data_IF_684898158673
#
_entry.id   IF_684898158673
#
_cell.length_a   1.000
_cell.length_b   1.000
_cell.length_c   1.000
_cell.angle_alpha   90.00
_cell.angle_beta   90.00
_cell.angle_gamma   90.00
#
_symmetry.space_group_name_H-M   'P 1'
#
loop_
_entity.id
_entity.type
_entity.pdbx_description
1 polymer ?
#
# COMPACT_ATOMS: atom_id res chain seq x y z
N UNK A 1 10.73 2.42 13.30
CA UNK A 1 9.50 2.33 12.21
C UNK A 1 10.17 1.82 10.55
N UNK A 2 8.92 0.56 10.28
CA UNK A 2 9.21 -0.34 9.07
C UNK A 2 9.55 0.12 7.80
N UNK A 3 9.24 -0.25 6.80
CA UNK A 3 9.15 0.37 5.39
C UNK A 3 7.77 0.79 5.09
N UNK A 4 7.35 -0.25 5.41
CA UNK A 4 5.61 -0.15 5.49
C UNK A 4 5.02 0.71 6.17
N UNK A 5 5.62 0.87 7.57
CA UNK A 5 4.77 2.05 8.09
C UNK A 5 5.90 3.93 7.59
N UNK A 6 6.19 3.83 6.77
CA UNK A 6 6.87 4.49 5.98
C UNK A 6 6.18 4.97 4.95
N UNK A 7 5.60 4.00 4.17
CA UNK A 7 4.63 4.58 3.56
C UNK A 7 3.06 5.06 3.68
N UNK A 8 2.93 5.14 5.34
CA UNK A 8 1.80 5.58 5.61
C UNK A 8 0.76 4.18 5.99
N UNK A 9 0.99 3.13 5.90
CA UNK A 9 0.63 1.73 5.98
C UNK A 9 0.57 1.16 7.17
N UNK A 10 -0.06 0.51 7.70
CA UNK A 10 -0.33 -0.38 9.11
C UNK A 10 -0.33 -2.29 8.09
N UNK A 11 0.29 -2.77 9.40
CA UNK A 11 0.41 -4.27 8.83
C UNK A 11 -0.16 -5.02 10.03
N UNK A 12 -1.03 -5.89 8.65
CA UNK A 12 -1.83 -7.04 10.19
C UNK A 12 -1.14 -8.27 9.55
N UNK A 13 -0.71 -8.98 10.41
CA UNK A 13 -0.87 -10.72 9.82
C UNK A 13 -2.45 -11.39 10.76
N UNK A 14 -2.90 -12.03 9.63
CA UNK A 14 -4.15 -12.13 10.28
C UNK A 14 -4.03 -13.58 9.92
N UNK A 15 -4.23 -14.51 11.27
CA UNK A 15 -4.83 -16.46 10.60
C UNK A 15 -5.73 -16.52 11.84
N UNK A 16 -6.33 -18.05 11.81
CA UNK A 16 -7.64 -18.52 12.70
C UNK A 16 -6.93 -19.01 13.99
N UNK A 17 -5.86 -18.91 14.11
CA UNK A 17 -5.28 -18.85 15.70
C UNK A 17 -5.70 -17.93 16.93
N UNK A 18 -5.69 -18.27 17.71
CA UNK A 18 -5.91 -17.45 18.93
C UNK A 18 -4.86 -16.93 19.72
N UNK A 19 -5.43 -15.61 20.65
CA UNK A 19 -4.86 -14.71 20.90
C UNK A 19 -3.18 -15.10 21.85
N UNK A 20 -3.53 -16.26 22.44
CA UNK A 20 -2.78 -17.18 23.13
C UNK A 20 -1.68 -17.41 22.34
N UNK A 21 -1.88 -18.13 20.83
CA UNK A 21 -1.07 -18.86 20.55
C UNK A 21 -0.56 -17.25 19.87
N UNK A 22 -0.73 -16.73 19.31
CA UNK A 22 -0.37 -15.56 18.63
C UNK A 22 0.77 -14.75 19.83
N UNK A 23 0.56 -14.34 20.86
CA UNK A 23 1.68 -14.16 22.12
C UNK A 23 2.64 -15.08 22.51
N UNK A 24 2.22 -16.56 22.09
CA UNK A 24 3.68 -17.78 21.61
C UNK A 24 4.58 -17.10 20.35
N UNK A 25 4.04 -16.76 19.31
CA UNK A 25 4.59 -16.76 18.48
C UNK A 25 5.48 -15.28 17.93
N UNK A 26 4.67 -14.00 18.32
CA UNK A 26 5.62 -13.40 18.67
C UNK A 26 6.85 -12.93 19.52
N UNK A 27 6.34 -13.94 20.64
CA UNK A 27 7.94 -14.26 21.58
C UNK A 27 8.67 -15.10 21.19
N UNK A 28 8.88 -15.35 20.12
CA UNK A 28 9.60 -16.43 19.42
C UNK A 28 10.15 -15.91 18.35
N UNK A 29 9.43 -15.47 17.08
CA UNK A 29 9.95 -14.92 16.04
C UNK A 29 10.18 -13.17 15.95
N UNK A 30 9.94 -12.53 16.77
CA UNK A 30 10.28 -10.76 17.10
C UNK A 30 9.70 -10.02 15.77
N UNK A 31 8.93 -10.23 15.16
CA UNK A 31 8.11 -9.30 14.47
C UNK A 31 7.66 -8.57 14.96
N UNK A 32 7.77 -7.31 13.83
CA UNK A 32 7.32 -6.04 14.45
C UNK A 32 5.21 -5.54 14.30
N UNK A 33 5.04 -6.45 13.19
CA UNK A 33 3.78 -6.35 12.98
C UNK A 33 2.47 -6.79 13.91
N UNK A 34 1.57 -6.11 14.17
CA UNK A 34 0.66 -6.90 15.08
C UNK A 34 -0.69 -8.09 14.42
N UNK A 35 -0.43 -8.95 15.08
CA UNK A 35 -1.40 -10.30 14.55
C UNK A 35 -2.97 -9.61 14.67
N UNK A 36 -4.02 -10.39 14.14
CA UNK A 36 -5.33 -10.73 14.52
C UNK A 36 -5.76 -12.06 14.25
N UNK A 37 -6.47 -12.22 15.61
CA UNK A 37 -7.26 -13.46 15.59
C UNK A 37 -8.54 -13.69 15.11
N UNK A 38 -8.18 -14.18 13.85
CA UNK A 38 -9.91 -14.63 13.19
C UNK A 38 -10.23 -15.83 13.80
N UNK A 39 -10.95 -16.42 15.45
CA UNK A 39 -11.37 -17.69 15.18
C UNK A 39 -12.36 -18.09 15.23
N UNK A 40 -13.38 -17.56 14.39
CA UNK A 40 -14.21 -17.88 14.05
C UNK A 40 -14.39 -17.91 12.90
N UNK A 41 -13.20 -17.35 11.58
CA UNK A 41 -12.87 -17.67 10.19
C UNK A 41 -13.62 -16.47 9.69
N UNK A 42 -14.47 -15.20 10.33
CA UNK A 42 -15.66 -14.79 9.95
C UNK A 42 -14.42 -13.71 8.68
N UNK A 43 -12.89 -13.40 8.96
CA UNK A 43 -12.22 -12.35 7.98
C UNK A 43 -11.93 -13.18 7.36
N UNK A 44 -11.28 -14.46 6.96
CA UNK A 44 -10.86 -15.16 6.72
C UNK A 44 -11.74 -15.93 5.01
N UNK A 45 -13.57 -15.82 5.27
CA UNK A 45 -14.34 -16.54 4.69
C UNK A 45 -14.59 -15.12 3.39
N UNK A 46 -14.36 -14.03 4.26
CA UNK A 46 -14.74 -12.65 3.39
C UNK A 46 -13.47 -12.23 2.50
N UNK A 47 -12.22 -12.62 2.97
CA UNK A 47 -11.13 -11.99 2.24
C UNK A 47 -10.87 -13.09 1.05
N UNK A 48 -9.60 -14.32 2.26
CA UNK A 48 -8.45 -14.86 1.74
C UNK A 48 -9.06 -16.34 1.27
N UNK A 49 -10.41 -16.92 1.99
CA UNK A 49 -11.45 -18.34 1.84
C UNK A 49 -10.20 -19.19 2.90
N UNK A 50 -10.70 -20.26 3.09
CA UNK A 50 -10.03 -21.34 3.61
C UNK A 50 -9.74 -22.72 3.22
N UNK A 51 -8.71 -23.01 3.93
CA UNK A 51 -8.62 -24.21 3.36
C UNK A 51 -8.77 -25.23 4.39
N UNK A 52 -9.85 -25.78 3.65
CA UNK A 52 -10.71 -26.51 4.57
C UNK A 52 -10.13 -27.84 5.92
N UNK A 53 -9.23 -28.24 4.73
CA UNK A 53 -8.66 -29.61 5.37
C UNK A 53 -7.71 -29.47 6.40
N UNK A 54 -7.38 -28.18 6.66
CA UNK A 54 -5.89 -27.77 7.76
C UNK A 54 -6.64 -26.63 8.74
N UNK A 55 -7.77 -26.26 8.40
CA UNK A 55 -8.65 -25.14 9.12
C UNK A 55 -7.64 -24.17 9.17
N UNK A 56 -6.88 -23.58 8.41
CA UNK A 56 -6.34 -22.02 8.07
C UNK A 56 -6.74 -21.54 6.84
N UNK A 57 -6.55 -20.32 7.22
CA UNK A 57 -7.02 -19.29 6.42
C UNK A 57 -6.19 -19.54 4.85
N UNK A 58 -6.10 -18.94 4.00
CA UNK A 58 -5.40 -19.67 2.12
C UNK A 58 -4.35 -18.20 2.45
N UNK A 59 -2.99 -18.04 1.83
CA UNK A 59 -2.19 -17.44 2.06
C UNK A 59 -1.92 -16.10 0.78
N UNK A 60 -2.75 -14.97 1.25
CA UNK A 60 -3.46 -14.03 0.38
C UNK A 60 -2.70 -12.90 1.17
N UNK A 61 -2.48 -11.88 0.24
CA UNK A 61 -2.04 -10.36 0.69
C UNK A 61 -2.90 -9.52 0.41
N UNK A 62 -3.84 -8.43 0.80
CA UNK A 62 -4.61 -7.57 0.51
C UNK A 62 -4.03 -5.84 0.72
N UNK A 63 -3.86 -5.23 -0.53
CA UNK A 63 -3.55 -3.57 -0.07
C UNK A 63 -4.80 -3.08 -0.05
N UNK A 64 -5.33 -2.50 0.87
CA UNK A 64 -6.07 -1.53 1.44
C UNK A 64 -5.70 -0.04 1.47
N UNK A 65 -6.60 0.81 0.56
CA UNK A 65 -5.89 2.39 0.89
C UNK A 65 -7.32 2.76 1.80
N UNK A 66 -6.30 4.35 2.07
CA UNK A 66 -7.26 5.03 3.17
C UNK A 66 -8.56 5.38 2.67
N UNK A 67 -9.01 5.22 1.36
CA UNK A 67 -10.55 4.74 1.05
C UNK A 67 -11.86 3.72 1.50
N UNK A 68 -10.71 3.00 1.86
CA UNK A 68 -11.37 1.71 1.88
C UNK A 68 -11.26 0.62 1.11
N UNK A 69 -10.71 1.04 -0.15
CA UNK A 69 -10.24 0.40 -1.50
C UNK A 69 -9.31 -1.02 -1.56
N UNK A 70 -9.69 -1.88 -1.75
CA UNK A 70 -8.53 -2.59 -2.75
C UNK A 70 -7.95 -2.15 -3.56
N UNK A 71 -6.51 -2.37 -3.45
CA UNK A 71 -5.76 -1.67 -4.65
C UNK A 71 -4.92 -2.64 -5.30
N UNK A 72 -4.72 -4.16 -4.43
CA UNK A 72 -3.98 -5.35 -5.04
C UNK A 72 -4.07 -6.17 -4.22
N UNK A 73 -4.23 -7.35 -4.79
CA UNK A 73 -4.60 -9.01 -4.07
C UNK A 73 -3.28 -9.93 -4.40
N UNK A 74 -2.29 -9.87 -3.71
CA UNK A 74 -1.48 -11.00 -4.06
C UNK A 74 -1.59 -12.56 -3.58
N UNK A 75 -1.48 -13.25 -3.91
CA UNK A 75 -1.87 -15.05 -3.85
C UNK A 75 -0.75 -15.16 -3.91
N UNK A 76 0.68 -15.25 -4.75
CA UNK A 76 1.67 -15.67 -4.91
C UNK A 76 2.99 -15.32 -4.15
N UNK A 77 2.43 -15.06 -2.39
CA UNK A 77 3.26 -14.71 -1.33
C UNK A 77 4.48 -15.85 -1.28
N UNK A 78 5.72 -15.27 -1.22
CA UNK A 78 6.80 -15.77 -0.74
C UNK A 78 7.33 -15.45 0.29
N UNK A 79 7.35 -16.15 0.99
CA UNK A 79 7.40 -16.04 2.73
C UNK A 79 8.89 -15.20 2.96
N UNK A 80 10.42 -15.76 1.84
CA UNK A 80 11.49 -14.89 2.30
C UNK A 80 11.55 -13.85 2.23
N UNK A 81 10.20 -13.35 1.12
CA UNK A 81 11.09 -11.75 0.51
C UNK A 81 9.54 -10.98 0.61
N UNK A 82 8.50 -11.81 1.80
CA UNK A 82 7.21 -11.17 1.42
C UNK A 82 7.14 -9.62 2.32
N UNK A 83 8.47 -9.46 2.98
CA UNK A 83 8.39 -7.62 3.81
C UNK A 83 8.81 -6.77 2.46
N UNK A 84 9.39 -7.52 1.49
CA UNK A 84 9.86 -6.19 0.63
C UNK A 84 9.06 -6.45 -0.71
N UNK A 85 8.16 -7.07 -0.77
CA UNK A 85 7.10 -7.50 -2.02
C UNK A 85 5.83 -6.87 -1.60
N UNK A 86 5.90 -6.43 -0.64
CA UNK A 86 4.46 -5.71 0.33
C UNK A 86 4.85 -4.59 -0.41
N UNK A 87 5.66 -3.61 0.52
CA UNK A 87 6.69 -2.51 0.09
C UNK A 87 6.93 -2.31 -1.09
N UNK A 88 7.35 -2.71 -2.44
CA UNK A 88 7.63 -2.77 -3.43
C UNK A 88 5.63 -2.21 -4.26
N UNK A 89 4.93 -3.25 -3.75
CA UNK A 89 3.68 -3.34 -3.57
C UNK A 89 2.95 -2.20 -3.56
N UNK A 90 3.11 -1.62 -2.47
CA UNK A 90 2.60 -0.86 -2.29
C UNK A 90 2.99 0.70 -2.29
N UNK A 91 4.21 0.67 -2.92
CA UNK A 91 5.19 1.55 -3.90
C UNK A 91 3.95 1.89 -5.04
N UNK A 92 3.40 0.61 -6.05
CA UNK A 92 3.37 0.54 -7.28
C UNK A 92 1.55 1.24 -6.96
N UNK A 93 0.87 0.46 -6.18
CA UNK A 93 -0.75 1.04 -5.81
C UNK A 93 -1.11 1.73 -5.27
N UNK A 94 -0.59 1.90 -4.32
CA UNK A 94 -0.96 3.36 -3.75
C UNK A 94 -1.40 4.84 -4.48
N UNK A 95 -2.02 5.38 -4.78
CA UNK A 95 -2.11 6.98 -5.20
C UNK A 95 -0.89 7.62 -4.62
N UNK A 96 -0.09 8.43 -5.88
CA UNK A 96 1.18 8.63 -5.81
C UNK A 96 0.77 10.36 -5.16
N UNK A 97 -0.66 10.87 -5.43
CA UNK A 97 -0.89 12.08 -4.80
C UNK A 97 -2.36 11.73 -4.39
N UNK A 98 -2.75 12.43 -3.55
CA UNK A 98 -4.03 12.58 -2.32
C UNK A 98 -4.67 14.01 -2.67
N UNK A 99 -5.48 14.16 -2.30
CA UNK A 99 -6.38 15.61 -2.41
C UNK A 99 -6.35 15.82 -0.85
N UNK A 100 -6.09 16.95 -0.31
CA UNK A 100 -5.55 17.43 0.59
C UNK A 100 -4.07 17.22 1.33
N UNK A 101 -3.29 16.36 0.48
CA UNK A 101 -1.80 16.15 1.18
C UNK A 101 -1.12 17.50 -0.01
N UNK A 102 -0.31 18.11 0.27
CA UNK A 102 0.74 18.75 -0.26
C UNK A 102 1.07 17.81 -1.40
N UNK A 103 0.69 18.93 -2.36
CA UNK A 103 1.04 18.11 -4.08
C UNK A 103 2.73 18.04 -3.93
N UNK A 104 3.42 17.16 -4.43
CA UNK A 104 4.83 16.61 -4.37
C UNK A 104 5.56 17.77 -5.46
N UNK A 105 6.50 18.56 -4.61
CA UNK A 105 7.40 19.06 -5.91
C UNK A 105 7.95 18.89 -6.97
N UNK A 106 8.00 19.86 -8.34
CA UNK A 106 8.23 19.44 -9.34
C UNK A 106 9.17 20.54 -10.01
N UNK A 107 9.97 20.16 -10.77
CA UNK A 107 10.62 21.18 -11.78
C UNK A 107 10.08 20.83 -13.55
N UNK A 108 9.84 21.68 -13.98
CA UNK A 108 9.49 21.39 -15.64
C UNK A 108 9.65 22.27 -17.02
N UNK A 109 10.10 22.23 -17.28
CA UNK A 109 10.49 23.12 -18.54
C UNK A 109 9.27 23.44 -19.85
N UNK A 110 9.24 24.73 -19.69
CA UNK A 110 8.10 25.11 -20.76
C UNK A 110 8.47 25.05 -22.40
N UNK A 111 7.63 25.23 -23.35
CA UNK A 111 8.08 25.65 -24.61
C UNK A 111 9.09 26.69 -25.42
N UNK A 112 9.71 27.46 -24.27
CA UNK A 112 10.28 28.54 -24.24
C UNK A 112 11.39 28.44 -23.92
N UNK A 113 11.98 27.09 -22.92
CA UNK A 113 13.35 27.00 -22.32
C UNK A 113 13.25 27.60 -21.08
N UNK A 114 12.15 28.15 -20.44
CA UNK A 114 11.64 28.42 -18.77
C UNK A 114 11.23 27.56 -17.72
N UNK A 115 12.42 27.33 -16.73
CA UNK A 115 11.79 26.30 -16.30
C UNK A 115 11.10 26.93 -14.71
N UNK A 116 9.84 26.04 -14.24
CA UNK A 116 9.19 26.02 -13.53
C UNK A 116 9.33 25.13 -12.67
N UNK A 117 9.51 25.19 -11.16
CA UNK A 117 9.38 24.30 -9.90
C UNK A 117 8.05 24.93 -9.07
N UNK A 118 7.18 24.14 -8.97
CA UNK A 118 5.85 24.13 -8.03
C UNK A 118 5.98 24.88 -6.77
N UNK A 119 7.13 24.80 -5.74
CA UNK A 119 7.83 25.34 -4.86
C UNK A 119 7.80 27.00 -4.64
N UNK A 120 7.96 27.36 -5.84
CA UNK A 120 8.32 28.58 -6.23
C UNK A 120 7.10 30.05 -6.61
N UNK A 121 5.99 28.86 -6.75
CA UNK A 121 4.69 29.49 -7.36
C UNK A 121 3.78 29.32 -6.25
N UNK A 122 3.97 28.35 -5.28
CA UNK A 122 3.32 28.30 -3.91
C UNK A 122 2.93 29.33 -3.25
N UNK A 123 2.21 30.13 -2.73
CA UNK A 123 1.55 31.38 -1.85
C UNK A 123 1.65 32.08 -2.75
N UNK A 124 2.16 31.68 -4.41
CA UNK A 124 1.83 33.12 -5.02
C UNK A 124 1.04 33.28 -6.04
N UNK A 125 0.45 31.64 -6.48
CA UNK A 125 -0.68 31.71 -7.68
C UNK A 125 -1.59 30.00 -7.40
N UNK A 126 -2.45 30.26 -7.41
CA UNK A 126 -3.32 29.07 -7.57
C UNK A 126 -2.80 28.34 -9.11
N UNK A 127 -2.22 27.06 -9.30
CA UNK A 127 -1.88 26.08 -10.18
C UNK A 127 -2.71 25.08 -10.62
N UNK A 128 -2.99 24.97 -12.02
CA UNK A 128 -3.85 24.11 -12.45
C UNK A 128 -2.88 23.06 -13.56
N UNK A 129 -2.93 22.09 -13.05
CA UNK A 129 -1.88 20.95 -14.13
C UNK A 129 -2.95 20.04 -14.68
N UNK A 130 -2.81 20.40 -16.04
CA UNK A 130 -3.72 19.66 -16.99
C UNK A 130 -3.12 18.61 -18.15
N UNK A 131 -3.34 16.93 -17.89
CA UNK A 131 -2.52 16.22 -18.25
C UNK A 131 -2.88 15.88 -19.57
N UNK A 132 -2.19 15.31 -20.49
CA UNK A 132 -2.37 15.21 -22.27
C UNK A 132 -1.51 14.12 -22.42
N UNK A 133 -2.27 13.38 -23.13
CA UNK A 133 -1.06 11.98 -23.30
C UNK A 133 -0.18 12.30 -24.13
N UNK A 134 0.03 13.11 -25.41
CA UNK A 134 1.01 12.94 -26.42
C UNK A 134 0.69 14.62 -27.16
N UNK A 135 1.91 15.30 -27.46
CA UNK A 135 1.57 15.88 -28.70
C UNK A 135 1.66 15.12 -30.01
N UNK A 136 0.66 14.51 -30.74
CA UNK A 136 0.24 14.23 -31.71
C UNK A 136 -0.19 15.03 -33.01
N UNK A 137 1.19 16.27 -33.18
CA UNK A 137 1.09 16.71 -34.25
C UNK A 137 0.72 16.33 -35.76
N UNK A 138 -0.13 16.59 -36.36
CA UNK A 138 -0.28 15.99 -37.60
C UNK A 138 0.75 16.19 -38.57
N UNK A 139 1.56 14.83 -38.78
CA UNK A 139 2.90 14.82 -39.70
C UNK A 139 2.58 15.25 -41.17
#
# INVERSE_FOLDING_TARGET
>A
MSEIEATGSVLFGVSVDDVDSHKRFRSEQKFGFSLLADTEFEVSKQYSGIIERFNASKRTTFIIDKAGYIRAIDTEVNVKTHGEDVVALLKEVLPKVEVGQPAPDFIATDSTGESYQLSELIEKKNVVLSFYPRDFGRG
#
